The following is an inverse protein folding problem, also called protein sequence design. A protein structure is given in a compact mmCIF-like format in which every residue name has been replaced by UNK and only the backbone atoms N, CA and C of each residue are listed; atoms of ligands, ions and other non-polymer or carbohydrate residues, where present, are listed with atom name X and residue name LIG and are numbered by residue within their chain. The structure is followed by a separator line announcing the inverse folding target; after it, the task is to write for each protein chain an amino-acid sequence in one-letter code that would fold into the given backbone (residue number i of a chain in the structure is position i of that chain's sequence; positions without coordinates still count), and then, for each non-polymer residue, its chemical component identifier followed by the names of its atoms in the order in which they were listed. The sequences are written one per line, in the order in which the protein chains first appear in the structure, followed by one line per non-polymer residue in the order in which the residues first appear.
data_IF_915483152302
#
_entry.id   IF_915483152302
#
_cell.length_a   1.000
_cell.length_b   1.000
_cell.length_c   1.000
_cell.angle_alpha   90.00
_cell.angle_beta   90.00
_cell.angle_gamma   90.00
#
_symmetry.space_group_name_H-M   'P 1'
#
loop_
_entity.id
_entity.type
_entity.pdbx_description
1 polymer ?
#
# COMPACT_ATOMS: atom_id res chain seq x y z
N UNK A 1 -0.29 7.12 -28.38
CA UNK A 1 1.56 6.85 -28.01
C UNK A 1 1.67 7.31 -27.29
N UNK A 2 2.06 8.87 -27.19
CA UNK A 2 2.24 10.01 -26.41
C UNK A 2 1.52 10.51 -25.48
N UNK A 3 0.61 10.13 -25.85
CA UNK A 3 -0.88 10.63 -24.82
C UNK A 3 -0.87 9.53 -23.37
N UNK A 4 -0.92 8.28 -24.32
CA UNK A 4 -0.96 7.15 -23.16
C UNK A 4 0.27 6.92 -22.25
N UNK A 5 1.28 7.22 -22.56
CA UNK A 5 2.76 6.86 -21.69
C UNK A 5 1.93 8.33 -20.48
N UNK A 6 2.21 9.52 -20.68
CA UNK A 6 1.90 10.77 -20.34
C UNK A 6 0.73 10.56 -19.24
N UNK A 7 -0.60 9.44 -19.42
CA UNK A 7 -1.79 9.08 -18.91
C UNK A 7 -0.98 7.89 -18.25
N UNK A 8 -0.61 7.04 -18.63
CA UNK A 8 0.57 6.15 -17.27
C UNK A 8 0.89 6.83 -16.60
N UNK A 9 2.18 7.74 -16.74
CA UNK A 9 3.03 8.63 -15.91
C UNK A 9 1.79 9.15 -14.65
N UNK A 10 1.08 9.86 -15.17
CA UNK A 10 0.01 10.50 -14.01
C UNK A 10 -0.43 9.87 -13.54
N UNK A 11 -0.97 8.24 -13.56
CA UNK A 11 -1.88 7.28 -13.12
C UNK A 11 -0.48 6.46 -11.59
N UNK A 12 1.13 6.78 -12.49
CA UNK A 12 1.96 5.88 -11.70
C UNK A 12 2.36 7.32 -10.25
N UNK A 13 2.08 8.34 -10.99
CA UNK A 13 2.10 9.59 -9.91
C UNK A 13 1.60 9.58 -8.54
N UNK A 14 -0.13 9.34 -9.02
CA UNK A 14 -0.96 9.33 -8.74
C UNK A 14 -0.92 7.98 -7.85
N UNK A 15 -0.68 7.12 -8.09
CA UNK A 15 -0.64 5.75 -7.55
C UNK A 15 0.70 5.99 -6.11
N UNK A 16 1.47 6.09 -6.57
CA UNK A 16 3.05 6.41 -5.81
C UNK A 16 2.10 7.58 -4.46
N UNK A 17 1.44 8.32 -5.05
CA UNK A 17 1.35 9.49 -3.69
C UNK A 17 -0.12 9.11 -2.90
N UNK A 18 -0.95 8.55 -3.42
CA UNK A 18 -1.70 7.78 -2.65
C UNK A 18 -1.45 6.80 -1.91
N UNK A 19 -0.34 5.79 -2.45
CA UNK A 19 0.26 4.68 -1.82
C UNK A 19 1.63 5.55 -0.34
N UNK A 20 1.49 6.65 -0.57
CA UNK A 20 2.83 7.21 0.49
C UNK A 20 1.80 7.40 1.81
N UNK A 21 0.45 7.78 1.04
CA UNK A 21 -0.30 8.54 1.76
C UNK A 21 -1.31 7.39 2.76
N UNK A 22 -1.89 6.92 2.21
CA UNK A 22 -2.77 5.67 2.77
C UNK A 22 -2.61 3.79 2.97
N UNK A 23 -0.92 3.73 2.14
CA UNK A 23 -0.56 2.54 2.54
C UNK A 23 0.84 2.23 2.91
N UNK A 24 1.26 3.73 3.73
CA UNK A 24 2.58 3.99 4.48
C UNK A 24 2.60 2.49 5.86
N UNK A 25 1.74 2.73 6.27
CA UNK A 25 1.86 1.07 7.66
C UNK A 25 1.91 0.34 7.22
N UNK A 26 1.28 -0.47 5.75
CA UNK A 26 1.69 -1.85 5.47
C UNK A 26 3.18 -2.11 4.85
N UNK A 27 3.52 -1.03 4.28
CA UNK A 27 4.90 -0.86 3.85
C UNK A 27 5.80 -0.59 4.98
N UNK A 28 5.44 0.37 5.69
CA UNK A 28 6.32 0.11 7.19
C UNK A 28 6.48 -1.01 7.85
N UNK A 29 5.38 -2.14 8.20
CA UNK A 29 5.44 -3.53 8.63
C UNK A 29 6.11 -4.24 7.79
N UNK A 30 6.21 -4.33 6.30
CA UNK A 30 6.87 -4.88 5.48
C UNK A 30 8.66 -4.75 5.73
N UNK A 31 8.71 -3.67 5.83
CA UNK A 31 10.62 -3.31 5.92
C UNK A 31 10.57 -3.66 7.44
N UNK A 32 10.44 -2.94 8.31
CA UNK A 32 10.14 -3.57 9.88
C UNK A 32 10.35 -5.21 9.69
N UNK A 33 9.67 -6.13 9.44
CA UNK A 33 9.66 -7.11 8.74
C UNK A 33 10.95 -7.56 8.52
N UNK A 34 11.63 -7.59 7.08
CA UNK A 34 12.86 -7.36 6.63
C UNK A 34 14.26 -7.04 7.51
N UNK A 35 14.08 -5.77 8.23
CA UNK A 35 14.95 -5.39 8.91
C UNK A 35 15.12 -6.12 10.33
N UNK A 36 14.29 -6.78 10.90
CA UNK A 36 13.72 -8.23 12.00
C UNK A 36 14.78 -9.09 11.64
N UNK A 37 14.44 -9.78 10.52
CA UNK A 37 15.11 -10.87 10.06
C UNK A 37 16.46 -10.90 9.75
N UNK A 38 16.80 -9.65 9.30
CA UNK A 38 18.15 -9.06 8.80
C UNK A 38 19.23 -8.94 10.70
N UNK A 39 18.36 -8.74 11.75
CA UNK A 39 18.87 -8.54 12.51
C UNK A 39 19.12 -9.86 13.40
N UNK A 40 18.04 -10.98 12.94
CA UNK A 40 18.60 -12.12 13.18
C UNK A 40 19.35 -13.19 12.69
N UNK A 41 20.23 -13.08 11.06
CA UNK A 41 20.81 -13.01 10.84
C UNK A 41 22.40 -12.58 11.00
N UNK A 42 22.28 -11.40 11.31
CA UNK A 42 23.54 -10.43 11.96
C UNK A 42 23.71 -10.77 13.29
N UNK A 43 22.64 -11.49 14.13
CA UNK A 43 23.08 -11.63 15.46
C UNK A 43 23.64 -13.29 15.53
N UNK A 44 23.18 -14.60 14.75
CA UNK A 44 23.55 -15.59 14.27
C UNK A 44 25.41 -15.51 13.82
N UNK A 45 25.32 -14.82 13.02
CA UNK A 45 26.33 -14.35 12.33
C UNK A 45 27.59 -13.66 13.37
N UNK A 46 27.32 -12.51 14.13
CA UNK A 46 28.48 -12.33 15.33
C UNK A 46 28.47 -13.32 16.54
N UNK A 47 27.56 -14.17 16.23
CA UNK A 47 28.23 -15.38 17.69
C UNK A 47 29.58 -16.33 17.01
N UNK A 48 29.20 -16.54 15.76
CA UNK A 48 30.47 -17.24 14.83
C UNK A 48 31.53 -15.92 15.09
N UNK A 49 31.70 -14.64 14.26
CA UNK A 49 32.41 -13.30 14.98
C UNK A 49 32.02 -12.57 15.26
N UNK A 50 32.32 -12.50 16.67
CA UNK A 50 32.17 -11.01 17.65
C UNK A 50 32.35 -10.23 17.50
N UNK A 51 33.75 -10.34 16.62
CA UNK A 51 34.78 -8.87 16.73
C UNK A 51 34.18 -8.36 15.23
N UNK A 52 33.77 -8.40 14.45
CA UNK A 52 33.39 -8.26 12.92
C UNK A 52 32.85 -6.95 13.08
N UNK A 53 33.54 -5.59 12.62
CA UNK A 53 33.17 -4.10 12.80
C UNK A 53 32.21 -4.17 11.40
N UNK A 54 31.85 -4.67 10.94
CA UNK A 54 31.08 -5.34 9.87
C UNK A 54 29.69 -4.94 10.14
N UNK A 55 29.46 -5.97 11.06
CA UNK A 55 28.33 -6.78 11.19
C UNK A 55 27.94 -5.88 12.42
N UNK A 56 28.80 -5.45 13.25
CA UNK A 56 28.02 -4.71 14.29
C UNK A 56 27.71 -3.42 14.07
N UNK A 57 28.42 -3.13 12.89
CA UNK A 57 27.90 -1.91 12.07
C UNK A 57 26.48 -1.92 11.91
N UNK A 58 26.60 -2.95 10.06
CA UNK A 58 25.03 -3.76 10.49
C UNK A 58 24.20 -3.66 11.35
N UNK A 59 24.20 -4.44 12.16
CA UNK A 59 23.52 -4.88 13.05
C UNK A 59 22.61 -3.41 13.83
N UNK A 60 23.91 -2.55 14.08
CA UNK A 60 23.35 -1.10 14.91
C UNK A 60 22.59 -0.30 13.94
N UNK A 61 22.83 -0.24 12.20
CA UNK A 61 22.07 0.61 11.64
C UNK A 61 20.39 -0.16 11.77
N UNK A 62 20.67 -1.68 11.38
CA UNK A 62 19.34 -2.28 11.27
C UNK A 62 18.20 -1.99 12.63
N UNK A 63 18.76 -2.09 13.77
CA UNK A 63 18.17 -1.95 15.01
C UNK A 63 17.49 -0.39 15.35
N UNK A 64 18.54 0.77 15.03
CA UNK A 64 18.12 2.35 14.72
C UNK A 64 17.00 2.63 13.54
N UNK A 65 17.05 2.00 12.59
CA UNK A 65 15.83 1.86 11.61
C UNK A 65 14.58 1.04 11.81
N UNK A 66 14.86 -0.31 12.67
CA UNK A 66 13.54 -0.55 13.06
C UNK A 66 13.05 0.00 14.38
N UNK A 67 13.72 0.70 14.95
CA UNK A 67 13.18 1.27 15.60
C UNK A 67 12.71 3.19 15.57
N UNK A 68 13.13 3.78 14.13
CA UNK A 68 12.50 4.44 13.94
C UNK A 68 11.22 4.38 13.13
N UNK A 69 10.96 3.17 12.69
CA UNK A 69 9.61 2.76 11.63
C UNK A 69 9.13 2.12 13.01
N UNK A 70 9.30 1.74 13.74
CA UNK A 70 8.46 2.16 15.42
C UNK A 70 8.07 3.08 15.81
N UNK A 71 8.63 4.01 15.77
CA UNK A 71 8.11 5.24 16.35
C UNK A 71 7.26 5.74 15.33
N UNK A 72 7.48 5.42 13.89
CA UNK A 72 6.47 6.34 12.92
C UNK A 72 5.27 5.34 13.36
N UNK A 73 5.43 3.93 13.30
CA UNK A 73 3.94 3.04 13.35
C UNK A 73 3.17 3.58 14.27
N UNK A 74 3.62 3.91 15.40
CA UNK A 74 3.08 4.14 16.99
C UNK A 74 2.13 5.68 16.16
N UNK A 75 2.90 6.84 15.67
CA UNK A 75 2.07 7.49 14.93
C UNK A 75 1.33 7.12 14.26
N UNK A 76 1.47 6.56 13.59
CA UNK A 76 0.32 5.93 12.63
C UNK A 76 -0.65 5.58 13.34
N UNK A 77 -0.73 4.40 14.19
CA UNK A 77 -1.92 3.95 14.85
C UNK A 77 -2.53 5.40 15.80
N UNK A 78 -1.75 5.86 16.23
CA UNK A 78 -2.07 7.45 17.31
C UNK A 78 -3.25 7.58 16.10
N UNK A 79 -2.48 8.17 15.27
CA UNK A 79 -3.78 8.95 13.81
C UNK A 79 -5.10 8.12 13.71
N UNK A 80 -5.08 6.82 13.56
CA UNK A 80 -6.25 5.98 13.43
C UNK A 80 -6.31 4.96 14.02
N UNK A 81 -6.34 5.90 15.48
CA UNK A 81 -6.67 4.80 16.90
C UNK A 81 -8.16 4.66 17.20
N UNK A 82 -9.52 5.10 16.29
CA UNK A 82 -10.55 5.34 16.32
C UNK A 82 -10.93 4.22 15.38
N UNK A 83 -11.98 3.49 15.45
CA UNK A 83 -13.00 3.04 14.34
C UNK A 83 -13.42 3.68 13.46
N UNK A 84 -13.91 4.62 13.77
CA UNK A 84 -14.08 5.65 12.50
C UNK A 84 -13.27 6.08 11.54
N UNK A 85 -11.87 6.47 12.10
CA UNK A 85 -10.57 7.00 11.66
C UNK A 85 -9.90 5.71 10.92
N UNK A 86 -10.38 4.67 11.26
CA UNK A 86 -9.50 3.30 10.68
C UNK A 86 -10.67 3.32 8.96
N UNK A 87 -11.98 3.19 9.46
CA UNK A 87 -13.03 3.28 8.08
C UNK A 87 -12.79 3.95 7.18
N UNK A 88 -12.46 5.14 7.72
CA UNK A 88 -12.18 6.54 6.20
C UNK A 88 -11.43 6.23 5.71
N UNK A 89 -9.96 5.00 6.25
CA UNK A 89 -9.10 5.25 5.81
C UNK A 89 -9.17 4.23 5.04
N UNK A 90 -10.22 3.43 5.07
CA UNK A 90 -10.23 2.16 4.22
C UNK A 90 -11.33 2.29 3.34
N UNK A 91 -12.23 3.20 3.42
CA UNK A 91 -13.07 3.86 2.37
C UNK A 91 -12.24 4.20 1.34
N UNK A 92 -11.11 5.14 1.44
CA UNK A 92 -10.68 6.43 1.15
C UNK A 92 -9.36 5.15 0.28
N UNK A 93 -8.85 4.19 0.67
CA UNK A 93 -8.40 2.61 -0.17
C UNK A 93 -9.17 1.89 -1.34
N UNK A 94 -10.24 2.12 -1.02
CA UNK A 94 -11.49 1.59 -1.56
C UNK A 94 -11.54 2.14 -3.01
N UNK A 95 -12.07 3.15 -2.47
CA UNK A 95 -12.56 4.64 -3.61
C UNK A 95 -11.30 4.41 -4.91
N UNK A 96 -9.97 4.60 -4.00
CA UNK A 96 -8.92 4.86 -5.09
C UNK A 96 -8.44 3.82 -5.84
N UNK A 97 -8.71 2.18 -5.56
CA UNK A 97 -8.70 1.22 -6.25
C UNK A 97 -9.49 1.24 -7.34
N UNK A 98 -11.10 1.44 -7.22
CA UNK A 98 -12.10 1.26 -7.59
C UNK A 98 -11.99 3.09 -9.26
N UNK A 99 -11.28 3.57 -8.78
CA UNK A 99 -11.05 4.45 -9.60
C UNK A 99 -9.80 4.38 -10.60
N UNK A 100 -8.91 3.41 -9.42
CA UNK A 100 -7.75 2.94 -11.21
C UNK A 100 -8.54 1.50 -11.46
N UNK A 101 -9.37 1.14 -11.31
CA UNK A 101 -9.87 -0.36 -12.28
C UNK A 101 -10.80 0.81 -13.48
N UNK A 102 -11.67 1.57 -13.01
CA UNK A 102 -12.21 2.29 -14.00
C UNK A 102 -11.18 3.03 -14.95
N UNK A 103 -10.00 3.34 -14.45
CA UNK A 103 -9.02 4.08 -15.21
C UNK A 103 -8.62 3.05 -16.45
N UNK A 104 -8.07 1.80 -15.72
CA UNK A 104 -7.63 0.63 -16.60
C UNK A 104 -9.06 0.07 -17.72
N UNK A 105 -10.30 0.41 -17.23
CA UNK A 105 -11.17 -0.10 -18.01
C UNK A 105 -11.48 0.75 -19.45
N UNK A 106 -10.91 2.15 -19.29
CA UNK A 106 -10.95 2.83 -19.71
C UNK A 106 -9.98 2.87 -21.36
N UNK A 107 -8.99 2.50 -20.27
CA UNK A 107 -7.58 2.17 -21.12
C UNK A 107 -7.86 0.96 -21.58
N UNK A 108 -8.43 -0.14 -21.62
CA UNK A 108 -8.74 -1.37 -22.64
C UNK A 108 -9.31 -1.04 -23.54
N UNK A 109 -10.79 0.15 -23.62
CA UNK A 109 -11.18 0.26 -24.47
C UNK A 109 -10.97 0.99 -25.80
N UNK A 110 -9.60 1.83 -25.45
CA UNK A 110 -8.56 2.54 -26.16
C UNK A 110 -7.98 1.34 -27.07
N UNK A 111 -7.94 0.14 -26.46
CA UNK A 111 -6.60 -1.14 -27.17
C UNK A 111 -7.95 -2.15 -28.10
N UNK A 112 -9.24 -1.58 -28.14
CA UNK A 112 -9.90 -2.35 -28.79
C UNK A 112 -9.91 -4.24 -28.32
N UNK A 113 -10.20 -4.22 -27.15
CA UNK A 113 -10.08 -5.68 -26.71
C UNK A 113 -11.44 -5.65 -26.89
N UNK A 114 -11.72 -7.00 -26.46
CA UNK A 114 -13.02 -7.92 -26.85
C UNK A 114 -13.98 -7.12 -25.84
N UNK A 115 -15.09 -6.38 -26.37
CA UNK A 115 -16.21 -5.75 -26.18
C UNK A 115 -17.23 -6.40 -24.83
N UNK A 116 -17.16 -7.41 -24.93
CA UNK A 116 -18.07 -8.61 -23.92
C UNK A 116 -17.33 -8.58 -22.59
N UNK A 117 -15.98 -8.83 -22.74
CA UNK A 117 -14.97 -8.87 -21.44
C UNK A 117 -15.21 -7.24 -21.10
N UNK A 118 -14.89 -6.10 -21.81
CA UNK A 118 -15.08 -4.90 -21.05
C UNK A 118 -16.64 -4.61 -20.12
N UNK A 119 -17.38 -5.15 -21.03
CA UNK A 119 -18.75 -5.10 -20.32
C UNK A 119 -18.91 -5.62 -19.25
N UNK A 120 -18.38 -6.90 -19.24
CA UNK A 120 -18.35 -7.63 -17.93
C UNK A 120 -17.65 -7.06 -16.98
N UNK A 121 -16.44 -6.46 -16.95
CA UNK A 121 -15.45 -5.70 -16.13
C UNK A 121 -15.83 -4.45 -15.86
N UNK A 122 -16.96 -4.49 -16.80
CA UNK A 122 -17.60 -2.83 -15.92
C UNK A 122 -18.71 -3.04 -15.26
N UNK A 123 -19.72 -4.14 -15.25
CA UNK A 123 -20.88 -4.61 -14.60
C UNK A 123 -20.04 -4.99 -12.95
N UNK A 124 -19.03 -5.80 -13.07
CA UNK A 124 -18.36 -6.48 -11.65
C UNK A 124 -18.18 -4.90 -11.05
N UNK A 125 -17.28 -4.08 -11.95
CA UNK A 125 -16.82 -2.59 -10.88
C UNK A 125 -18.30 -2.06 -10.57
N UNK A 126 -18.94 -1.49 -11.26
CA UNK A 126 -20.19 -0.96 -10.94
C UNK A 126 -21.09 -2.04 -9.39
N UNK A 127 -21.09 -3.08 -9.51
CA UNK A 127 -21.75 -3.73 -8.63
C UNK A 127 -20.80 -3.64 -7.51
N UNK A 128 -19.48 -3.65 -7.69
CA UNK A 128 -18.81 -3.26 -6.27
C UNK A 128 -18.73 -2.25 -5.54
N UNK A 129 -18.71 -1.15 -6.35
CA UNK A 129 -19.24 0.01 -6.05
C UNK A 129 -20.32 0.25 -5.13
N UNK A 130 -21.80 -0.34 -5.63
CA UNK A 130 -22.88 -0.15 -5.17
C UNK A 130 -22.59 -0.70 -4.06
N UNK A 131 -22.36 -1.98 -3.52
CA UNK A 131 -22.20 -2.74 -2.35
C UNK A 131 -21.28 -1.96 -1.73
N UNK A 132 -20.25 -1.54 -1.61
CA UNK A 132 -19.85 -0.62 -1.09
C UNK A 132 -20.04 0.56 -0.62
N UNK A 133 -21.03 1.44 -1.43
CA UNK A 133 -21.69 2.56 -0.88
C UNK A 133 -22.49 1.78 -0.13
N UNK A 134 -23.51 1.02 -0.33
CA UNK A 134 -24.88 0.13 0.63
C UNK A 134 -23.71 -0.16 2.12
N UNK A 135 -22.75 -0.76 2.23
CA UNK A 135 -22.72 -0.94 3.12
C UNK A 135 -21.62 0.06 4.15
N UNK A 136 -21.23 1.22 3.69
CA UNK A 136 -21.43 2.09 4.49
C UNK A 136 -22.28 3.05 4.77
N UNK A 137 -23.77 3.21 4.19
CA UNK A 137 -24.50 3.65 4.62
C UNK A 137 -25.41 3.18 6.06
N UNK A 138 -24.95 1.68 6.03
CA UNK A 138 -25.73 0.63 6.97
C UNK A 138 -24.69 0.94 8.17
N UNK A 139 -23.71 1.57 8.14
CA UNK A 139 -22.87 1.70 9.15
C UNK A 139 -23.13 2.93 9.99
N UNK A 140 -23.65 3.65 9.55
CA UNK A 140 -24.35 5.34 9.92
C UNK A 140 -25.74 5.17 10.43
N UNK A 141 -26.64 4.03 10.60
CA UNK A 141 -27.60 3.93 10.86
C UNK A 141 -27.33 2.81 12.24
#
# INVERSE_FOLDING_TARGET
MYELHRLIEKLQERKMEFEYKYAEEDDLVKVKKSLNQRLVTLNDMMVDDPTNEALIFEYSFCQEEADRITARLEEIRKKYSTRDAKIEKYEKLINYDLQEMYSYLDLMKQFSIDDKLQQAMQDALKSLDENITKLNELQQE
#
